data_IF_741397902561
#
_entry.id   IF_741397902561
#
_cell.length_a   1.000
_cell.length_b   1.000
_cell.length_c   1.000
_cell.angle_alpha   90.00
_cell.angle_beta   90.00
_cell.angle_gamma   90.00
#
_symmetry.space_group_name_H-M   'P 1'
#
loop_
_entity.id
_entity.type
_entity.pdbx_description
1 polymer ?
#
# COMPACT_ATOMS: atom_id res chain seq x y z
N UNK A 1 13.35 11.50 1.46
CA UNK A 1 13.05 10.14 2.50
C UNK A 1 14.43 9.92 2.96
N UNK A 2 14.45 9.92 4.04
CA UNK A 2 15.91 8.74 5.18
C UNK A 2 15.74 7.49 5.04
N UNK A 3 16.60 7.20 5.30
CA UNK A 3 16.37 5.54 4.95
C UNK A 3 15.64 5.09 6.35
N UNK A 4 16.07 5.95 7.33
CA UNK A 4 14.34 5.18 8.70
C UNK A 4 13.45 6.08 8.51
N UNK A 5 13.11 7.09 7.62
CA UNK A 5 11.71 7.26 6.96
C UNK A 5 11.06 5.84 6.00
N UNK A 6 11.67 5.11 5.59
CA UNK A 6 11.63 4.16 5.03
C UNK A 6 11.48 3.35 5.94
N UNK A 7 12.54 2.88 6.35
CA UNK A 7 12.32 1.51 7.58
C UNK A 7 11.22 1.73 8.48
N UNK A 8 10.62 2.88 8.81
CA UNK A 8 9.38 3.00 9.44
C UNK A 8 8.26 2.86 8.75
N UNK A 9 8.30 3.22 7.37
CA UNK A 9 6.99 2.76 6.35
C UNK A 9 7.23 1.39 6.52
N UNK A 10 7.90 0.80 5.98
CA UNK A 10 8.13 -0.68 6.14
C UNK A 10 7.73 -1.29 7.12
N UNK A 11 7.77 -0.94 8.59
CA UNK A 11 7.28 -1.78 9.95
C UNK A 11 5.96 -1.40 10.15
N UNK A 12 5.52 -0.29 9.46
CA UNK A 12 3.80 -0.05 9.71
C UNK A 12 3.32 -1.25 8.55
N UNK A 13 3.77 -1.71 8.06
CA UNK A 13 3.24 -2.09 6.52
C UNK A 13 3.18 -3.48 6.87
N UNK A 14 4.52 -3.86 7.68
CA UNK A 14 4.58 -5.48 7.97
C UNK A 14 4.25 -5.70 9.43
N UNK A 15 3.65 -5.38 10.32
CA UNK A 15 2.50 -5.10 11.29
C UNK A 15 1.27 -5.13 10.77
N UNK A 16 0.72 -4.57 9.33
CA UNK A 16 -0.29 -4.60 9.39
C UNK A 16 -0.94 -5.87 8.29
N UNK A 17 0.45 -6.08 7.52
CA UNK A 17 0.21 -7.73 7.01
C UNK A 17 0.61 -8.93 8.29
N UNK A 18 0.44 -8.47 9.51
CA UNK A 18 0.59 -10.26 10.52
C UNK A 18 1.72 -10.14 10.89
N UNK A 19 2.89 -8.93 10.59
CA UNK A 19 4.17 -9.29 11.46
C UNK A 19 3.78 -8.74 12.48
N UNK A 20 3.83 -9.35 13.83
CA UNK A 20 3.03 -8.69 15.09
C UNK A 20 4.31 -9.21 16.17
N UNK A 21 4.78 -8.23 16.93
CA UNK A 21 5.95 -8.51 17.81
C UNK A 21 5.15 -9.81 18.88
N UNK A 22 4.26 -10.42 18.91
CA UNK A 22 3.62 -10.80 19.83
C UNK A 22 3.21 -12.66 19.40
N UNK A 23 3.94 -13.92 19.60
CA UNK A 23 3.41 -14.84 20.05
C UNK A 23 5.24 -15.52 20.24
N UNK A 24 6.00 -15.27 19.66
CA UNK A 24 7.44 -15.50 20.01
C UNK A 24 8.42 -14.80 20.02
N UNK A 25 9.56 -14.75 20.85
CA UNK A 25 10.46 -14.16 20.69
C UNK A 25 11.43 -13.76 19.06
N UNK A 26 11.49 -15.45 18.78
CA UNK A 26 11.77 -15.82 16.81
C UNK A 26 10.88 -14.94 16.22
N UNK A 27 9.87 -14.45 16.15
CA UNK A 27 9.39 -14.16 15.48
C UNK A 27 9.11 -12.12 15.23
N UNK A 28 9.26 -11.68 16.44
CA UNK A 28 9.70 -10.18 16.58
C UNK A 28 10.93 -10.18 15.78
N UNK A 29 12.24 -10.70 16.07
CA UNK A 29 13.27 -10.50 15.61
C UNK A 29 13.54 -10.36 14.05
N UNK A 30 12.70 -11.76 13.41
CA UNK A 30 12.47 -12.03 12.15
C UNK A 30 11.66 -10.67 11.46
N UNK A 31 11.23 -9.96 12.26
CA UNK A 31 10.24 -9.30 11.62
C UNK A 31 11.02 -7.72 11.16
N UNK A 32 11.65 -7.33 12.42
CA UNK A 32 13.04 -6.30 12.61
C UNK A 32 14.10 -6.60 11.24
N UNK A 33 14.76 -7.76 11.16
CA UNK A 33 15.94 -8.58 10.21
C UNK A 33 14.84 -8.15 8.41
N UNK A 34 13.66 -8.52 8.59
CA UNK A 34 12.94 -8.13 7.35
C UNK A 34 12.39 -7.04 7.01
N UNK A 35 12.72 -5.81 8.11
CA UNK A 35 12.35 -4.65 7.92
C UNK A 35 13.35 -3.77 7.25
N UNK A 36 14.81 -4.31 7.72
CA UNK A 36 15.95 -3.61 8.05
C UNK A 36 16.44 -4.53 6.18
N UNK A 37 16.06 -5.52 5.99
CA UNK A 37 16.85 -6.13 4.59
C UNK A 37 15.63 -5.58 3.39
N UNK A 38 14.40 -5.06 4.11
CA UNK A 38 13.35 -4.54 2.54
C UNK A 38 13.87 -2.86 2.85
N UNK A 39 14.25 -2.05 3.41
CA UNK A 39 14.87 -0.85 3.63
C UNK A 39 16.10 -0.74 2.86
N UNK A 40 16.83 -1.66 2.89
CA UNK A 40 18.16 -1.98 2.52
C UNK A 40 18.23 -1.82 0.92
N UNK A 41 17.29 -2.89 0.67
CA UNK A 41 16.99 -3.31 -0.80
C UNK A 41 16.49 -2.38 -1.41
N UNK A 42 15.70 -1.77 -1.03
CA UNK A 42 14.64 -0.37 -1.81
C UNK A 42 15.40 0.53 -1.84
N UNK A 43 16.68 0.90 -0.90
CA UNK A 43 17.40 2.01 -0.62
C UNK A 43 18.41 1.75 -1.85
N UNK A 44 19.50 0.66 -2.02
CA UNK A 44 20.10 -0.12 -3.03
C UNK A 44 19.29 0.01 -4.53
N UNK A 45 18.41 0.01 -4.96
CA UNK A 45 17.51 0.10 -6.03
C UNK A 45 17.26 1.36 -6.48
N UNK A 46 16.63 2.55 -5.50
CA UNK A 46 16.60 3.48 -6.29
C UNK A 46 17.38 4.54 -5.50
N UNK A 47 18.02 4.92 -4.65
CA UNK A 47 18.47 5.68 -4.36
C UNK A 47 20.18 6.17 -4.77
N UNK A 48 20.23 7.38 -5.66
CA UNK A 48 21.28 7.36 -6.33
C UNK A 48 22.39 7.69 -5.67
N UNK A 49 22.34 8.70 -5.05
CA UNK A 49 22.65 9.49 -4.13
C UNK A 49 23.23 9.07 -2.71
N UNK A 50 22.65 7.91 -2.29
CA UNK A 50 22.79 7.02 -0.90
C UNK A 50 21.97 7.47 0.19
N UNK A 51 22.16 8.38 0.40
CA UNK A 51 21.68 9.21 1.97
C UNK A 51 19.80 9.80 1.84
N UNK A 52 19.15 9.82 1.14
CA UNK A 52 18.13 10.40 0.46
C UNK A 52 17.26 9.95 -0.98
N UNK A 53 16.19 9.53 -0.36
CA UNK A 53 15.07 9.09 -2.01
C UNK A 53 14.58 10.30 -1.55
N UNK A 54 14.16 11.19 -3.44
CA UNK A 54 13.82 12.18 -4.06
C UNK A 54 12.81 11.77 -3.88
N UNK A 55 11.71 12.68 -4.06
CA UNK A 55 10.06 12.56 -4.92
C UNK A 55 10.11 12.11 -6.22
N UNK A 56 10.91 12.01 -7.10
CA UNK A 56 11.10 11.15 -8.24
C UNK A 56 11.55 9.58 -7.70
N UNK A 57 12.32 8.89 -6.80
CA UNK A 57 12.31 7.78 -6.32
C UNK A 57 11.38 7.46 -5.54
N UNK A 58 10.65 7.89 -5.07
CA UNK A 58 9.65 8.20 -3.86
C UNK A 58 8.52 6.87 -5.00
N UNK A 59 8.12 6.70 -5.84
CA UNK A 59 7.49 6.25 -6.81
C UNK A 59 8.06 4.84 -7.05
N UNK A 60 9.68 5.07 -7.42
CA UNK A 60 9.84 3.76 -7.52
C UNK A 60 10.41 2.80 -6.09
N UNK A 61 10.30 3.46 -5.08
CA UNK A 61 10.17 3.23 -3.76
C UNK A 61 8.94 2.30 -3.76
N UNK A 62 7.86 3.02 -3.91
CA UNK A 62 6.54 2.45 -3.61
C UNK A 62 6.14 1.36 -4.74
N UNK A 63 6.96 1.81 -5.76
CA UNK A 63 6.36 0.45 -6.85
C UNK A 63 7.29 -1.30 -6.47
N UNK A 64 8.12 -1.30 -5.46
CA UNK A 64 9.19 -1.89 -5.13
C UNK A 64 8.25 -2.75 -3.57
N UNK A 65 7.57 -1.87 -2.81
CA UNK A 65 7.32 -2.37 -1.84
C UNK A 65 5.84 -2.50 -2.19
N UNK A 66 5.01 -2.31 -3.19
CA UNK A 66 3.66 -2.58 -3.96
C UNK A 66 3.71 -3.98 -4.15
N UNK A 67 4.97 -4.52 -5.16
CA UNK A 67 5.03 -6.00 -5.40
C UNK A 67 5.36 -7.01 -4.32
N UNK A 68 5.91 -6.08 -3.37
CA UNK A 68 6.57 -7.12 -1.84
C UNK A 68 5.69 -7.40 -1.03
N UNK A 69 4.74 -6.54 -0.86
CA UNK A 69 3.10 -6.78 -0.09
C UNK A 69 2.04 -6.78 -1.27
N UNK A 70 2.25 -7.55 -2.11
CA UNK A 70 1.22 -8.19 -2.85
C UNK A 70 1.21 -9.83 -2.77
N UNK A 71 2.88 -10.28 -2.42
CA UNK A 71 2.86 -11.55 -2.27
C UNK A 71 1.96 -12.14 -1.26
N UNK A 72 1.87 -13.55 -1.52
CA UNK A 72 1.00 -14.40 -0.78
C UNK A 72 0.68 -14.18 0.88
N UNK A 73 2.22 -13.93 1.91
CA UNK A 73 2.10 -13.72 2.87
C UNK A 73 3.25 -12.79 3.01
N UNK A 74 3.54 -12.98 4.59
CA UNK A 74 4.60 -12.24 5.32
C UNK A 74 5.90 -12.92 5.22
N UNK A 75 6.07 -14.26 4.44
CA UNK A 75 7.17 -15.24 4.42
C UNK A 75 7.89 -14.82 3.09
N UNK A 76 7.03 -14.98 2.14
CA UNK A 76 7.22 -14.55 1.21
C UNK A 76 7.71 -13.02 0.50
N UNK A 77 7.31 -12.22 1.33
CA UNK A 77 7.61 -11.17 1.62
C UNK A 77 8.94 -10.73 1.90
N UNK A 78 9.25 -11.46 3.26
CA UNK A 78 10.63 -11.31 3.78
C UNK A 78 11.57 -12.43 2.87
N UNK A 79 11.31 -13.21 2.42
CA UNK A 79 12.46 -13.94 1.59
C UNK A 79 12.80 -13.40 0.19
N UNK A 80 14.46 -13.26 0.37
CA UNK A 80 15.04 -12.18 -0.42
C UNK A 80 15.21 -12.91 -1.95
N UNK A 81 15.29 -13.92 -1.79
CA UNK A 81 14.95 -14.86 -3.40
C UNK A 81 14.42 -14.40 -3.50
N UNK A 82 12.80 -13.93 -3.97
CA UNK A 82 11.98 -13.52 -4.59
C UNK A 82 11.97 -11.78 -4.83
N UNK A 83 13.24 -11.54 -4.70
CA UNK A 83 13.84 -9.89 -5.02
C UNK A 83 14.25 -9.79 -5.77
N UNK A 84 13.98 -8.37 -6.65
CA UNK A 84 14.62 -8.49 -7.90
C UNK A 84 15.60 -7.08 -8.33
N UNK A 85 16.87 -7.12 -8.85
CA UNK A 85 17.57 -5.89 -9.01
C UNK A 85 17.26 -4.81 -9.86
N UNK A 86 15.87 -5.00 -10.41
CA UNK A 86 15.56 -4.04 -11.44
C UNK A 86 13.85 -3.83 -11.17
N UNK A 87 13.71 -2.18 -11.33
CA UNK A 87 12.32 -1.64 -10.99
C UNK A 87 11.30 -2.28 -11.86
N UNK A 88 12.38 -2.50 -13.67
CA UNK A 88 11.16 -3.43 -14.64
C UNK A 88 10.31 -4.51 -14.17
N UNK A 89 11.50 -5.51 -13.52
CA UNK A 89 11.15 -6.54 -13.16
C UNK A 89 9.94 -6.86 -12.06
N UNK A 90 9.91 -5.76 -11.21
CA UNK A 90 8.86 -5.65 -10.06
C UNK A 90 7.71 -5.39 -11.07
N UNK A 91 7.54 -4.31 -11.73
CA UNK A 91 6.57 -4.13 -12.67
C UNK A 91 6.24 -5.49 -13.25
N UNK A 92 7.15 -5.99 -14.27
CA UNK A 92 6.70 -7.25 -15.11
C UNK A 92 6.21 -8.22 -14.37
N UNK A 93 6.55 -8.31 -12.94
CA UNK A 93 5.83 -9.87 -12.08
C UNK A 93 4.31 -9.38 -11.68
N UNK A 94 3.93 -7.86 -11.64
CA UNK A 94 2.40 -7.76 -11.17
C UNK A 94 1.68 -8.14 -12.20
N UNK A 95 1.91 -7.33 -13.46
CA UNK A 95 1.23 -7.24 -14.73
C UNK A 95 1.03 -9.02 -15.52
N UNK A 96 1.85 -9.99 -14.77
CA UNK A 96 1.84 -11.11 -15.08
C UNK A 96 0.68 -12.53 -14.52
N UNK A 97 -0.46 -11.44 -13.94
CA UNK A 97 -1.55 -12.14 -13.13
C UNK A 97 -2.03 -12.54 -13.86
N UNK A 98 -2.59 -12.31 -15.02
CA UNK A 98 -3.66 -12.76 -16.21
C UNK A 98 -3.70 -12.03 -17.82
N UNK A 99 -1.88 -11.90 -17.88
CA UNK A 99 -1.26 -12.02 -19.51
C UNK A 99 -1.31 -11.11 -20.29
N UNK A 100 -1.32 -9.55 -20.45
CA UNK A 100 -1.02 -8.68 -21.17
C UNK A 100 0.19 -8.70 -20.96
N UNK A 101 1.48 -8.22 -21.52
CA UNK A 101 2.86 -7.72 -21.20
C UNK A 101 2.94 -6.34 -20.85
N UNK A 102 2.26 -5.55 -20.80
CA UNK A 102 2.07 -4.24 -21.28
C UNK A 102 1.43 -3.29 -20.40
N UNK A 103 0.04 -3.80 -19.91
CA UNK A 103 -0.81 -2.75 -18.72
C UNK A 103 -1.29 -3.12 -17.57
N UNK A 104 -1.59 -2.93 -16.91
CA UNK A 104 -2.19 -3.81 -15.83
C UNK A 104 -3.61 -3.07 -15.59
N UNK A 105 -4.86 -4.32 -15.96
CA UNK A 105 -6.16 -4.32 -15.78
C UNK A 105 -6.92 -4.03 -14.50
N UNK A 106 -7.92 -3.27 -14.37
CA UNK A 106 -9.00 -2.89 -13.38
C UNK A 106 -8.92 -4.78 -12.67
N UNK A 107 -9.39 -5.74 -13.78
CA UNK A 107 -9.61 -6.89 -13.30
C UNK A 107 -8.31 -7.56 -12.42
N UNK A 108 -6.89 -7.07 -13.37
CA UNK A 108 -5.73 -7.67 -12.53
C UNK A 108 -5.38 -7.57 -11.28
N UNK A 109 -5.69 -6.06 -11.06
CA UNK A 109 -5.32 -4.96 -9.92
C UNK A 109 -6.59 -5.48 -8.70
N UNK A 110 -8.22 -5.95 -8.97
CA UNK A 110 -9.00 -6.89 -8.45
C UNK A 110 -8.05 -7.69 -7.66
N UNK A 111 -8.01 -8.69 -8.27
CA UNK A 111 -7.20 -10.14 -7.51
C UNK A 111 -5.92 -9.89 -7.13
N UNK A 112 -5.30 -8.76 -7.32
CA UNK A 112 -3.98 -8.44 -6.67
C UNK A 112 -4.28 -8.21 -4.63
N UNK A 113 -5.70 -7.17 -4.61
CA UNK A 113 -6.07 -6.44 -3.54
C UNK A 113 -6.61 -7.19 -2.90
N UNK A 114 -7.65 -8.00 -3.45
CA UNK A 114 -7.89 -9.11 -2.75
C UNK A 114 -6.91 -10.05 -2.30
N UNK A 115 -6.15 -10.34 -3.07
CA UNK A 115 -5.04 -11.59 -2.22
C UNK A 115 -3.81 -10.60 -1.30
N UNK A 116 -4.12 -9.31 -1.36
CA UNK A 116 -3.29 -8.36 -0.07
C UNK A 116 -4.34 -8.41 0.89
N UNK A 117 -5.51 -8.36 0.81
CA UNK A 117 -6.47 -8.69 1.36
C UNK A 117 -6.59 -9.34 3.12
N UNK A 118 -6.26 -10.60 2.20
CA UNK A 118 -6.21 -11.83 3.13
C UNK A 118 -5.26 -11.76 4.45
N UNK A 119 -4.36 -11.30 4.31
CA UNK A 119 -3.19 -11.21 5.19
C UNK A 119 -2.72 -9.56 5.84
N UNK A 120 -4.10 -8.35 5.25
CA UNK A 120 -3.56 -7.32 5.74
C UNK A 120 -5.11 -6.71 6.74
N UNK A 121 -4.34 -6.29 7.82
CA UNK A 121 -5.44 -6.16 9.26
C UNK A 121 -5.59 -4.26 8.85
N UNK A 122 -6.46 -3.44 8.58
CA UNK A 122 -6.45 -2.29 8.60
C UNK A 122 -6.70 -1.62 9.51
N UNK A 123 -6.37 -0.24 9.92
CA UNK A 123 -6.61 0.09 11.37
C UNK A 123 -7.87 1.26 11.51
N UNK A 124 -8.27 1.67 10.21
CA UNK A 124 -10.00 1.59 10.03
C UNK A 124 -10.77 0.61 8.93
N UNK A 125 -11.56 0.62 9.10
CA UNK A 125 -12.78 0.37 8.61
C UNK A 125 -13.66 1.38 7.83
N UNK A 126 -13.86 2.48 7.77
CA UNK A 126 -14.69 3.49 7.72
C UNK A 126 -13.91 4.46 6.60
N UNK A 127 -12.62 4.09 6.61
CA UNK A 127 -12.10 4.73 4.93
C UNK A 127 -10.99 4.06 4.42
N UNK A 128 -11.50 3.36 3.41
CA UNK A 128 -10.80 2.48 2.52
C UNK A 128 -10.94 2.76 0.96
N UNK A 129 -9.50 2.27 0.07
CA UNK A 129 -9.99 1.96 -1.09
C UNK A 129 -10.07 0.82 -2.15
N UNK A 130 -10.61 0.92 -3.26
CA UNK A 130 -10.37 -0.01 -3.81
C UNK A 130 -10.35 0.35 -5.47
N UNK A 131 -10.60 -0.61 -6.61
CA UNK A 131 -9.90 -0.85 -7.65
C UNK A 131 -10.27 0.59 -8.03
N UNK A 132 -11.37 0.98 -8.40
CA UNK A 132 -11.95 2.24 -8.76
C UNK A 132 -11.83 3.65 -8.57
N UNK A 133 -11.35 3.68 -6.97
CA UNK A 133 -10.86 4.62 -6.33
C UNK A 133 -8.90 4.80 -6.81
N UNK A 134 -8.29 3.82 -6.98
CA UNK A 134 -6.93 4.18 -7.49
C UNK A 134 -6.31 4.33 -8.86
N UNK A 135 -7.98 3.61 -9.96
CA UNK A 135 -8.15 4.10 -11.09
C UNK A 135 -8.14 5.44 -11.37
N UNK A 136 -8.94 5.90 -10.44
CA UNK A 136 -9.35 7.19 -11.12
C UNK A 136 -8.74 8.24 -10.59
N UNK A 137 -7.93 7.76 -9.57
CA UNK A 137 -6.86 8.86 -9.44
C UNK A 137 -5.40 9.22 -10.02
N UNK A 138 -5.35 8.02 -11.29
CA UNK A 138 -3.82 7.54 -11.78
C UNK A 138 -3.92 6.97 -13.08
N UNK A 139 -5.29 6.22 -14.13
CA UNK A 139 -4.90 5.81 -14.81
C UNK A 139 -6.23 6.90 -15.54
N UNK A 140 -5.47 7.45 -16.56
CA UNK A 140 -6.41 8.08 -17.92
C UNK A 140 -7.42 7.74 -18.74
N UNK A 141 -6.87 6.09 -19.01
CA UNK A 141 -8.25 5.39 -19.86
C UNK A 141 -8.69 3.60 -18.92
N UNK A 142 -9.01 4.19 -18.57
CA UNK A 142 -9.58 2.66 -17.29
C UNK A 142 -9.76 1.47 -18.12
N UNK A 143 -10.44 1.72 -19.65
CA UNK A 143 -10.81 0.20 -20.15
C UNK A 143 -9.15 0.22 -21.17
N UNK A 144 -8.39 0.68 -20.96
CA UNK A 144 -7.15 0.54 -21.84
C UNK A 144 -6.18 -0.30 -20.62
N UNK A 145 -6.70 -0.09 -19.82
CA UNK A 145 -5.27 0.26 -17.99
C UNK A 145 -4.28 0.57 -17.87
N UNK A 146 -3.75 0.53 -16.52
CA UNK A 146 -2.99 1.20 -16.11
C UNK A 146 -1.16 0.56 -17.07
N UNK A 147 -1.08 1.63 -17.65
CA UNK A 147 0.79 1.69 -18.21
C UNK A 147 1.61 1.37 -16.90
N UNK A 148 3.03 1.47 -17.97
CA UNK A 148 4.15 0.88 -16.91
C UNK A 148 4.07 2.27 -15.96
N UNK A 149 4.41 3.39 -16.73
CA UNK A 149 3.91 4.78 -15.93
C UNK A 149 3.06 5.24 -15.05
N UNK A 150 1.60 4.76 -14.92
CA UNK A 150 0.92 4.96 -14.18
C UNK A 150 0.84 3.74 -12.99
N UNK A 151 1.21 2.88 -13.34
CA UNK A 151 1.60 2.07 -12.41
C UNK A 151 2.36 2.39 -11.22
N UNK A 152 3.14 3.44 -11.43
CA UNK A 152 4.32 3.83 -10.06
C UNK A 152 3.79 5.07 -9.40
N UNK A 153 2.90 5.53 -10.02
CA UNK A 153 1.71 6.68 -9.08
C UNK A 153 0.87 5.73 -8.67
N UNK A 154 0.33 4.47 -9.19
CA UNK A 154 -0.71 3.52 -8.31
C UNK A 154 -0.04 3.00 -7.22
N UNK A 155 0.51 2.53 -7.39
CA UNK A 155 1.70 1.98 -6.17
C UNK A 155 1.56 2.88 -5.37
N UNK A 156 2.18 4.25 -5.65
CA UNK A 156 2.42 5.23 -4.93
C UNK A 156 1.20 5.57 -3.56
N UNK A 157 0.32 5.73 -4.40
CA UNK A 157 -0.88 5.98 -3.85
C UNK A 157 -1.73 4.55 -2.91
N UNK A 158 -1.89 3.12 -3.68
CA UNK A 158 -1.71 1.93 -2.68
C UNK A 158 -0.81 2.24 -1.24
N UNK A 159 0.02 2.21 -1.77
CA UNK A 159 1.14 1.77 -0.09
C UNK A 159 1.32 2.93 0.89
N UNK A 160 0.42 4.46 0.02
CA UNK A 160 -0.24 5.44 1.07
C UNK A 160 -1.22 5.10 1.76
N UNK A 161 -2.17 4.78 1.32
CA UNK A 161 -3.38 4.34 2.00
C UNK A 161 -3.48 2.85 3.21
N UNK A 162 -2.09 2.08 2.59
CA UNK A 162 -2.01 0.84 3.12
C UNK A 162 -0.85 1.41 5.01
N UNK A 163 -0.31 2.34 4.87
CA UNK A 163 0.56 2.77 6.14
C UNK A 163 -0.73 4.15 6.59
N UNK A 164 -1.55 4.66 5.89
CA UNK A 164 -2.32 4.99 6.73
C UNK A 164 -3.50 4.60 7.82
N UNK A 165 -3.58 3.28 7.42
CA UNK A 165 -4.14 1.67 7.75
C UNK A 165 -5.78 1.68 7.07
N UNK A 166 -5.65 2.51 5.80
CA UNK A 166 -7.02 2.35 4.86
C UNK A 166 -7.69 1.03 4.67
N UNK A 167 -8.75 0.68 4.86
CA UNK A 167 -9.25 -1.03 4.54
C UNK A 167 -9.11 -1.40 3.24
N UNK A 168 -8.84 -2.15 2.35
CA UNK A 168 -9.41 -2.35 1.24
C UNK A 168 -10.42 -3.04 0.56
N UNK A 169 -10.98 -2.36 -0.26
CA UNK A 169 -12.32 -2.62 -0.63
C UNK A 169 -13.25 -1.50 -0.20
N UNK A 170 -14.74 -1.73 0.27
CA UNK A 170 -15.72 -0.42 0.88
C UNK A 170 -15.63 -0.47 2.42
N UNK A 171 -15.56 1.04 2.05
CA UNK A 171 -16.09 1.06 3.95
C UNK A 171 -17.13 -0.01 4.74
N UNK A 172 -16.98 -0.28 5.41
CA UNK A 172 -18.11 -0.97 6.75
C UNK A 172 -18.62 0.13 7.62
N UNK A 173 -17.94 0.81 8.13
CA UNK A 173 -18.32 1.94 8.96
C UNK A 173 -18.33 2.79 8.63
N UNK A 174 -18.97 3.77 9.20
CA UNK A 174 -19.35 5.38 9.11
C UNK A 174 -17.88 6.35 9.44
N UNK A 175 -17.57 7.02 8.47
CA UNK A 175 -16.38 8.17 9.03
C UNK A 175 -16.84 8.93 10.23
N UNK A 176 -16.34 8.63 10.98
CA UNK A 176 -16.94 9.80 12.42
C UNK A 176 -17.00 11.02 12.08
N UNK A 177 -15.78 11.64 11.57
CA UNK A 177 -16.12 13.22 10.97
C UNK A 177 -16.96 13.38 10.12
N UNK A 178 -17.43 12.55 8.88
CA UNK A 178 -18.75 12.42 7.81
C UNK A 178 -20.08 12.04 8.74
N UNK A 179 -20.16 11.41 9.90
CA UNK A 179 -21.12 11.32 10.95
C UNK A 179 -21.41 12.69 11.57
N UNK A 180 -20.47 12.91 12.16
CA UNK A 180 -20.45 14.28 13.55
C UNK A 180 -20.81 15.85 12.05
N UNK A 181 -20.28 15.62 11.02
CA UNK A 181 -20.94 16.66 10.08
C UNK A 181 -22.34 16.57 9.70
N UNK A 182 -22.53 15.49 9.52
CA UNK A 182 -24.33 14.90 9.08
C UNK A 182 -25.24 15.10 10.19
N UNK A 183 -24.43 14.83 11.66
CA UNK A 183 -25.64 15.75 12.34
C UNK A 183 -26.00 16.81 13.02
N UNK A 184 -24.50 17.57 12.25
CA UNK A 184 -24.73 19.32 12.39
C UNK A 184 -25.27 19.55 11.37
N UNK A 185 -25.46 19.17 10.68
CA UNK A 185 -25.76 19.40 9.11
C UNK A 185 -27.76 19.22 9.03
N UNK A 186 -28.11 18.11 9.65
CA UNK A 186 -29.70 17.75 9.86
C UNK A 186 -29.97 18.08 11.31
N UNK A 187 -29.25 18.64 12.62
CA UNK A 187 -29.45 18.78 13.83
C UNK A 187 -28.85 20.13 13.95
N UNK A 188 -27.80 20.51 13.54
CA UNK A 188 -27.08 21.38 14.18
C UNK A 188 -27.68 23.00 13.82
N UNK A 189 -27.44 23.87 14.40
CA UNK A 189 -27.89 25.12 13.95
C UNK A 189 -26.48 25.92 15.03
N UNK A 190 -25.76 27.25 14.01
CA UNK A 190 -25.21 27.74 14.57
C UNK A 190 -23.80 27.41 15.36
N UNK A 191 -23.90 25.95 14.71
CA UNK A 191 -22.43 24.92 15.32
C UNK A 191 -23.04 24.24 16.92
N UNK A 192 -24.25 24.15 16.96
CA UNK A 192 -24.61 23.48 18.75
C UNK A 192 -26.41 22.90 17.99
N UNK A 193 -26.18 21.78 18.15
CA UNK A 193 -27.58 20.65 18.32
C UNK A 193 -28.01 21.06 19.67
N UNK A 194 -28.97 21.52 19.56
CA UNK A 194 -29.61 21.89 20.22
C UNK A 194 -30.68 20.67 21.23
N UNK A 195 -31.36 20.66 22.31
CA UNK A 195 -31.85 19.64 22.82
C UNK A 195 -33.00 20.45 23.23
N UNK A 196 -33.86 20.18 22.49
CA UNK A 196 -35.59 20.10 22.71
C UNK A 196 -36.31 18.87 21.82
#
# INVERSE_FOLDING_TARGET
MTHSDVELTVKILLKQFGCSDGIGENTSELCNQCAMNITDHVFALVSHDGDLITESEFEDATMTLFYLFSLNNIQSTCNMSLWFTSLENYQTALLKTDGTENVLTEEELDIILEQMNQNYSPETLSKCFDVESLFSLTVDDHEAGATRDEMYKLSSFCISYLVQGFCIGSPTLVDPYAFVEDVFDQYGSQGIVSEY
#
